data_IF_322848269359
#
_entry.id   IF_322848269359
#
_cell.length_a   1.000
_cell.length_b   1.000
_cell.length_c   1.000
_cell.angle_alpha   90.00
_cell.angle_beta   90.00
_cell.angle_gamma   90.00
#
_symmetry.space_group_name_H-M   'P 1'
#
loop_
_entity.id
_entity.type
_entity.pdbx_description
1 polymer ?
#
# COMPACT_ATOMS: atom_id res chain seq x y z
N UNK A 1 -14.93 51.50 -11.76
CA UNK A 1 -15.02 52.39 -10.56
C UNK A 1 -16.49 50.99 -10.06
N UNK A 2 -16.17 50.66 -8.45
CA UNK A 2 -15.66 51.21 -6.85
C UNK A 2 -15.10 50.16 -6.91
N UNK A 3 -13.55 50.14 -6.25
CA UNK A 3 -12.71 49.86 -5.05
C UNK A 3 -13.19 49.48 -3.81
N UNK A 4 -13.24 48.60 -2.81
CA UNK A 4 -12.88 48.46 -2.15
C UNK A 4 -12.70 47.05 -1.32
N UNK A 5 -11.33 46.36 -1.04
CA UNK A 5 -10.59 46.67 -0.15
C UNK A 5 -10.95 46.20 1.48
N UNK A 6 -10.22 45.59 1.80
CA UNK A 6 -10.97 45.35 3.49
C UNK A 6 -10.34 44.00 3.77
N UNK A 7 -9.03 44.12 4.29
CA UNK A 7 -8.13 42.75 5.12
C UNK A 7 -8.53 43.09 6.49
N UNK A 8 -7.99 41.88 7.15
CA UNK A 8 -7.67 41.98 8.98
C UNK A 8 -8.75 41.24 9.87
N UNK A 9 -8.25 40.38 9.85
CA UNK A 9 -7.72 40.14 11.74
C UNK A 9 -8.38 40.38 12.97
N UNK A 10 -8.58 39.03 13.36
CA UNK A 10 -8.97 39.61 14.85
C UNK A 10 -8.92 37.83 15.26
N UNK A 11 -7.64 37.89 15.87
CA UNK A 11 -6.85 38.26 17.23
C UNK A 11 -7.56 37.09 18.06
N UNK A 12 -6.94 36.44 18.45
CA UNK A 12 -6.41 35.49 19.95
C UNK A 12 -7.43 35.56 21.22
N UNK A 13 -8.09 35.22 21.30
CA UNK A 13 -8.45 34.48 22.95
C UNK A 13 -7.51 34.28 23.85
N UNK A 14 -6.51 34.86 24.77
CA UNK A 14 -5.87 34.20 26.00
C UNK A 14 -6.59 34.11 26.81
N UNK A 15 -6.90 33.11 27.12
CA UNK A 15 -7.61 32.91 28.74
C UNK A 15 -6.56 32.87 29.58
N UNK A 16 -6.60 32.68 31.23
CA UNK A 16 -5.32 32.60 31.87
C UNK A 16 -5.98 32.35 33.09
N UNK A 17 -6.17 31.10 33.34
CA UNK A 17 -6.49 30.79 34.89
C UNK A 17 -5.79 30.68 36.13
N UNK A 18 -5.21 31.14 37.00
CA UNK A 18 -4.73 31.33 38.05
C UNK A 18 -5.25 30.49 39.49
N UNK A 19 -4.60 29.32 39.97
CA UNK A 19 -4.81 29.89 40.78
C UNK A 19 -4.66 28.46 42.03
N UNK A 20 -4.30 27.94 42.31
CA UNK A 20 -4.08 27.23 44.40
C UNK A 20 -4.01 25.69 44.07
N UNK A 21 -2.81 25.09 44.94
CA UNK A 21 -2.59 24.92 46.53
C UNK A 21 -3.30 24.21 47.01
N UNK A 22 -2.59 23.19 47.55
CA UNK A 22 -2.14 22.97 49.18
C UNK A 22 -3.54 21.01 48.80
N UNK A 23 -3.22 20.20 49.60
CA UNK A 23 -2.29 20.24 50.84
C UNK A 23 -1.66 18.11 50.67
N UNK A 24 -0.92 18.06 50.80
CA UNK A 24 -0.25 17.06 51.66
C UNK A 24 -0.69 16.45 53.49
N UNK A 25 -1.04 15.50 53.24
CA UNK A 25 -1.31 14.50 54.53
C UNK A 25 -0.67 13.43 55.03
N UNK A 26 0.56 13.08 55.39
CA UNK A 26 0.75 11.43 56.19
C UNK A 26 0.02 10.94 56.61
N UNK A 27 -0.28 9.66 56.42
CA UNK A 27 -0.50 8.61 57.93
C UNK A 27 -0.35 7.27 57.48
N UNK A 28 0.33 7.02 58.88
CA UNK A 28 1.39 5.93 59.37
C UNK A 28 0.50 4.55 59.35
N UNK A 29 2.27 3.95 59.68
CA UNK A 29 1.97 2.36 59.99
C UNK A 29 1.00 1.95 61.00
N UNK A 30 0.36 0.86 60.54
CA UNK A 30 0.36 0.09 61.87
C UNK A 30 1.05 -1.34 60.97
N UNK A 31 1.88 -1.96 62.18
CA UNK A 31 1.88 -3.32 62.01
C UNK A 31 1.30 -4.36 62.50
N UNK A 32 0.90 -5.40 62.27
CA UNK A 32 -0.12 -6.36 62.48
C UNK A 32 0.13 -7.62 62.14
N UNK A 33 1.29 -8.84 62.95
CA UNK A 33 1.58 -9.76 63.03
C UNK A 33 0.23 -11.01 63.24
N UNK A 34 -0.06 -11.62 61.95
CA UNK A 34 -0.78 -12.68 62.75
C UNK A 34 -0.71 -14.37 61.74
N UNK A 35 0.24 -14.78 62.10
CA UNK A 35 0.16 -16.10 61.56
C UNK A 35 -0.92 -16.59 61.84
N UNK A 36 -1.88 -17.77 61.13
CA UNK A 36 -2.44 -18.86 60.80
C UNK A 36 -2.45 -19.77 59.87
N UNK A 37 -2.18 -20.63 59.88
CA UNK A 37 -1.82 -21.64 58.38
C UNK A 37 -3.21 -22.07 57.89
N UNK A 38 -3.24 -21.64 56.39
CA UNK A 38 -4.04 -22.00 55.33
C UNK A 38 -3.79 -23.11 54.23
N UNK A 39 -3.91 -24.50 53.89
CA UNK A 39 -3.32 -25.47 53.32
C UNK A 39 -3.14 -24.84 51.76
N UNK A 40 -2.04 -25.19 51.37
CA UNK A 40 -1.79 -25.57 49.87
C UNK A 40 -3.44 -25.63 49.16
N UNK A 41 -3.73 -24.95 47.97
CA UNK A 41 -4.78 -24.92 46.59
C UNK A 41 -4.29 -23.63 45.90
N UNK A 42 -3.30 -24.38 45.00
CA UNK A 42 -3.13 -23.52 43.90
C UNK A 42 -4.58 -23.00 43.22
N UNK A 43 -4.11 -21.90 42.66
CA UNK A 43 -5.34 -21.15 41.86
C UNK A 43 -5.23 -22.28 40.94
N UNK A 44 -5.62 -23.27 39.83
CA UNK A 44 -5.23 -23.28 38.80
C UNK A 44 -5.64 -22.17 37.91
N UNK A 45 -5.03 -21.46 37.65
CA UNK A 45 -4.63 -20.32 36.53
C UNK A 45 -5.92 -20.14 35.17
N UNK A 46 -7.15 -19.98 35.27
CA UNK A 46 -8.12 -19.78 34.38
C UNK A 46 -7.53 -18.64 33.33
N UNK A 47 -6.81 -17.71 33.68
CA UNK A 47 -6.49 -16.65 32.69
C UNK A 47 -5.21 -17.19 31.27
N UNK A 48 -5.28 -18.45 31.22
CA UNK A 48 -4.05 -18.51 30.33
C UNK A 48 -4.53 -19.89 28.73
N UNK A 49 -5.83 -19.87 28.58
CA UNK A 49 -6.31 -19.78 28.10
C UNK A 49 -7.52 -18.83 27.03
N UNK A 50 -8.16 -17.70 27.72
CA UNK A 50 -8.17 -16.69 27.17
C UNK A 50 -7.28 -15.46 26.49
N UNK A 51 -6.36 -15.73 26.75
CA UNK A 51 -5.36 -14.98 25.81
C UNK A 51 -5.20 -15.07 24.59
N UNK A 52 -5.72 -16.40 23.78
CA UNK A 52 -5.57 -16.52 22.20
C UNK A 52 -6.62 -15.96 21.43
N UNK A 53 -7.71 -14.78 21.88
CA UNK A 53 -8.74 -14.70 21.13
C UNK A 53 -8.74 -13.23 20.63
N UNK A 54 -7.52 -12.37 21.42
CA UNK A 54 -7.44 -11.36 21.43
C UNK A 54 -6.47 -10.00 20.18
N UNK A 55 -6.00 -11.04 19.39
CA UNK A 55 -5.24 -10.22 18.81
C UNK A 55 -6.25 -10.06 17.53
N UNK A 56 -6.37 -8.83 17.43
CA UNK A 56 -6.95 -8.16 15.80
C UNK A 56 -6.89 -9.02 14.63
N UNK A 57 -7.18 -9.60 14.02
CA UNK A 57 -7.21 -10.60 12.73
C UNK A 57 -7.16 -9.85 11.40
N UNK A 58 -7.20 -8.80 11.87
CA UNK A 58 -7.17 -7.83 10.00
C UNK A 58 -5.78 -7.50 9.65
N UNK A 59 -4.57 -7.85 10.58
CA UNK A 59 -3.28 -8.16 10.44
C UNK A 59 -2.67 -9.52 9.87
N UNK A 60 -3.62 -10.52 10.45
CA UNK A 60 -3.34 -11.71 10.58
C UNK A 60 -3.75 -11.90 8.70
N UNK A 61 -4.76 -11.06 8.00
CA UNK A 61 -5.74 -11.74 6.80
C UNK A 61 -3.90 -11.07 5.69
N UNK A 62 -3.85 -10.34 5.67
CA UNK A 62 -3.06 -9.49 4.86
C UNK A 62 -1.36 -10.69 4.79
N UNK A 63 -1.34 -11.36 5.92
CA UNK A 63 0.13 -11.51 6.52
C UNK A 63 -0.60 -12.77 5.28
N UNK A 64 -1.50 -13.71 5.99
CA UNK A 64 -1.35 -14.88 5.18
C UNK A 64 -1.78 -15.27 3.94
N UNK A 65 -2.69 -14.39 3.38
CA UNK A 65 -2.24 -13.63 1.88
C UNK A 65 -1.30 -13.34 1.05
N UNK A 66 0.07 -12.56 1.31
CA UNK A 66 1.00 -12.39 1.34
C UNK A 66 2.16 -13.83 1.05
N UNK A 67 1.67 -14.78 1.89
CA UNK A 67 2.22 -16.05 2.42
C UNK A 67 1.98 -16.63 1.09
N UNK A 68 0.53 -16.72 0.93
CA UNK A 68 -0.27 -17.73 -0.21
C UNK A 68 0.06 -17.50 -1.34
N UNK A 69 -0.27 -15.98 -1.46
CA UNK A 69 0.19 -15.07 -3.08
C UNK A 69 1.70 -14.70 -3.22
N UNK A 70 2.64 -15.34 -2.08
CA UNK A 70 3.94 -15.36 -2.00
C UNK A 70 4.83 -15.18 -3.28
N UNK A 71 5.43 -14.77 -4.09
CA UNK A 71 5.99 -14.72 -5.29
C UNK A 71 5.31 -14.55 -6.74
N UNK A 72 3.99 -14.34 -6.48
CA UNK A 72 2.93 -14.05 -7.81
C UNK A 72 2.70 -12.70 -8.63
N UNK A 73 2.67 -11.97 -7.19
CA UNK A 73 2.45 -10.59 -7.34
C UNK A 73 3.99 -9.64 -6.96
N UNK A 74 4.09 -8.88 -7.81
CA UNK A 74 5.41 -7.99 -7.47
C UNK A 74 5.20 -7.20 -6.15
N UNK A 75 6.58 -6.82 -5.72
CA UNK A 75 6.04 -5.74 -4.24
C UNK A 75 5.31 -4.64 -4.57
N UNK A 76 4.56 -4.42 -3.58
CA UNK A 76 3.73 -2.99 -3.52
C UNK A 76 4.34 -1.58 -3.80
N UNK A 77 3.43 -0.51 -3.56
CA UNK A 77 4.02 0.96 -3.12
C UNK A 77 3.40 1.31 -1.84
N UNK A 78 4.20 2.36 -1.03
CA UNK A 78 3.56 3.02 -0.11
C UNK A 78 2.61 3.70 -0.15
N UNK A 79 1.44 3.71 0.50
CA UNK A 79 0.56 4.32 -0.03
C UNK A 79 0.84 6.11 -0.27
N UNK A 80 1.80 6.57 0.62
CA UNK A 80 2.25 7.99 0.43
C UNK A 80 3.23 8.17 -0.74
N UNK A 81 3.29 7.03 -1.63
CA UNK A 81 4.09 7.13 -2.73
C UNK A 81 3.20 6.78 -4.01
N UNK A 82 1.84 6.64 -3.57
CA UNK A 82 0.82 7.11 -5.06
C UNK A 82 1.09 8.40 -5.43
N UNK A 83 0.54 8.58 -6.61
CA UNK A 83 0.58 9.71 -7.20
C UNK A 83 -1.01 10.57 -6.46
N UNK A 84 -0.80 11.40 -6.42
CA UNK A 84 -1.56 12.84 -5.64
C UNK A 84 -2.30 11.53 -4.27
N UNK A 85 -1.40 11.52 -3.15
CA UNK A 85 -1.98 10.53 -2.16
C UNK A 85 -2.84 11.32 -0.98
N UNK A 86 -3.24 12.80 -1.15
CA UNK A 86 -4.37 12.92 -0.70
C UNK A 86 -5.74 13.06 -1.51
N UNK A 87 -5.65 12.86 -2.64
CA UNK A 87 -6.88 12.49 -3.76
C UNK A 87 -7.92 11.25 -2.92
N UNK A 88 -8.73 11.77 -3.02
CA UNK A 88 -10.00 10.70 -2.86
C UNK A 88 -9.59 9.23 -3.45
N UNK A 89 -9.60 9.51 -4.49
CA UNK A 89 -9.15 7.71 -5.19
C UNK A 89 -7.73 7.57 -4.53
N UNK A 90 -6.99 7.91 -4.30
CA UNK A 90 -5.99 7.58 -3.70
C UNK A 90 -6.28 6.52 -2.38
N UNK A 91 -6.96 7.19 -1.56
CA UNK A 91 -7.54 7.21 -0.22
C UNK A 91 -7.97 5.40 -0.48
N UNK A 92 -9.18 5.48 -1.49
CA UNK A 92 -9.60 4.34 -1.24
C UNK A 92 -8.94 3.29 -2.27
N UNK A 93 -8.28 3.53 -3.48
CA UNK A 93 -7.37 2.02 -3.46
C UNK A 93 -6.60 1.95 -2.16
N UNK A 94 -5.73 2.92 -1.35
CA UNK A 94 -5.27 2.48 -0.10
C UNK A 94 -6.06 1.74 0.97
N UNK A 95 -7.28 2.11 1.18
CA UNK A 95 -7.93 1.58 1.66
C UNK A 95 -8.66 -0.04 1.64
N UNK A 96 -8.94 -0.06 0.60
CA UNK A 96 -9.73 -1.27 -0.47
C UNK A 96 -8.54 -2.66 -1.12
N UNK A 97 -7.59 -2.04 -1.63
CA UNK A 97 -6.69 -2.79 -2.52
C UNK A 97 -5.63 -3.26 -1.21
N UNK A 98 -4.84 -1.98 -0.64
CA UNK A 98 -4.26 -2.62 0.44
C UNK A 98 -4.58 -3.50 2.00
N UNK A 99 -6.38 -3.87 1.65
CA UNK A 99 -6.49 -5.24 2.96
C UNK A 99 -6.13 -6.56 3.10
N UNK A 100 -5.42 -6.77 1.68
CA UNK A 100 -5.61 -8.45 1.25
C UNK A 100 -3.72 -8.34 0.79
N UNK A 101 -3.71 -7.80 -0.17
CA UNK A 101 -2.02 -7.79 0.03
C UNK A 101 -1.39 -6.46 -0.29
N UNK A 102 -0.20 -6.21 -0.93
CA UNK A 102 0.77 -5.25 -0.80
C UNK A 102 0.12 -4.19 -1.83
N UNK A 103 -0.19 -3.17 -2.17
CA UNK A 103 -1.02 -1.90 -2.56
C UNK A 103 -0.22 -2.18 -4.01
N UNK A 104 -0.97 -2.27 -5.07
CA UNK A 104 -0.49 -2.17 -6.26
C UNK A 104 -0.29 -0.42 -6.59
N UNK A 105 0.91 -0.47 -7.90
CA UNK A 105 1.39 0.85 -8.60
C UNK A 105 0.08 1.24 -9.50
N UNK A 106 -0.58 2.05 -9.09
CA UNK A 106 -1.09 2.75 -10.91
C UNK A 106 -0.94 2.60 -11.89
N UNK A 107 0.80 2.34 -11.88
CA UNK A 107 1.02 2.56 -13.01
C UNK A 107 1.75 1.10 -13.65
N UNK A 108 1.34 0.25 -13.08
CA UNK A 108 1.63 -1.43 -13.33
C UNK A 108 0.43 -1.62 -14.51
N UNK A 109 -0.77 -1.58 -14.92
CA UNK A 109 -1.64 -1.39 -15.72
C UNK A 109 -2.20 -0.14 -16.88
N UNK A 110 -2.50 -0.84 -17.90
CA UNK A 110 -3.00 0.59 -19.00
C UNK A 110 -4.29 0.64 -18.05
N UNK A 111 -5.02 1.61 -18.92
CA UNK A 111 -6.35 1.67 -18.34
C UNK A 111 -7.50 0.97 -18.69
N UNK A 112 -7.72 0.53 -19.70
CA UNK A 112 -8.25 -0.88 -20.01
C UNK A 112 -7.55 -2.08 -19.28
N UNK A 113 -6.46 -2.74 -18.90
CA UNK A 113 -6.64 -3.47 -18.12
C UNK A 113 -6.86 -3.21 -16.92
N UNK A 114 -6.84 -2.17 -16.26
CA UNK A 114 -7.39 -1.57 -14.95
C UNK A 114 -8.73 -1.86 -14.68
N UNK A 115 -9.34 -1.63 -15.58
CA UNK A 115 -10.99 -1.21 -15.96
C UNK A 115 -10.90 -3.44 -15.23
N UNK A 116 -10.34 -4.50 -15.88
CA UNK A 116 -10.44 -5.71 -15.97
C UNK A 116 -9.94 -6.39 -14.36
N UNK A 117 -8.84 -6.02 -14.05
CA UNK A 117 -8.34 -6.12 -12.71
C UNK A 117 -9.01 -5.68 -11.42
N UNK A 118 -9.55 -4.50 -11.57
CA UNK A 118 -10.01 -3.94 -10.21
C UNK A 118 -11.22 -4.29 -10.18
N UNK A 119 -12.30 -5.04 -11.77
CA UNK A 119 -13.37 -5.36 -11.61
C UNK A 119 -13.42 -6.81 -11.10
N UNK A 120 -12.29 -7.65 -11.14
CA UNK A 120 -11.75 -8.88 -10.70
C UNK A 120 -11.90 -9.06 -9.08
N UNK A 121 -11.12 -7.83 -8.45
CA UNK A 121 -11.02 -7.79 -7.33
C UNK A 121 -12.42 -7.23 -6.42
N UNK A 122 -13.09 -6.56 -7.01
CA UNK A 122 -14.65 -6.01 -6.80
C UNK A 122 -15.77 -6.74 -6.50
N UNK A 123 -15.24 -7.97 -6.93
CA UNK A 123 -16.32 -9.23 -7.00
C UNK A 123 -15.80 -10.16 -5.86
N UNK A 124 -14.09 -10.22 -5.61
CA UNK A 124 -13.99 -11.13 -4.40
C UNK A 124 -14.01 -10.38 -3.24
N UNK A 125 -13.59 -9.16 -3.33
CA UNK A 125 -14.67 -8.08 -1.82
C UNK A 125 -15.70 -8.67 -1.60
N UNK A 126 -16.93 -8.30 -2.67
CA UNK A 126 -18.10 -8.67 -2.40
C UNK A 126 -18.42 -10.07 -2.05
N UNK A 127 -17.43 -11.19 -2.17
CA UNK A 127 -18.05 -12.61 -1.96
C UNK A 127 -17.04 -12.44 -0.73
N UNK A 128 -16.36 -12.41 -0.46
CA UNK A 128 -15.50 -12.21 0.83
C UNK A 128 -16.00 -11.36 1.72
N UNK A 129 -17.15 -10.24 1.83
CA UNK A 129 -17.97 -9.85 2.64
C UNK A 129 -19.12 -10.35 3.02
N UNK A 130 -19.45 -10.83 2.13
CA UNK A 130 -21.00 -11.36 2.30
C UNK A 130 -20.88 -13.03 2.42
N UNK A 131 -19.41 -13.81 2.62
CA UNK A 131 -19.14 -14.84 3.62
C UNK A 131 -18.62 -14.50 5.27
N UNK A 132 -19.23 -13.31 5.25
CA UNK A 132 -18.89 -12.83 7.14
C UNK A 132 -20.42 -13.70 8.07
N UNK A 133 -20.98 -14.18 7.48
CA UNK A 133 -22.45 -14.80 8.14
C UNK A 133 -22.22 -15.70 8.45
N UNK A 134 -20.60 -16.86 8.11
CA UNK A 134 -20.11 -18.02 8.48
C UNK A 134 -19.27 -17.61 9.50
N UNK A 135 -19.33 -17.31 10.38
CA UNK A 135 -18.20 -16.72 11.54
C UNK A 135 -16.93 -16.03 11.79
N UNK A 136 -17.20 -14.69 10.89
CA UNK A 136 -16.27 -13.72 11.40
C UNK A 136 -14.45 -14.20 11.15
N UNK A 137 -14.17 -14.98 9.76
CA UNK A 137 -12.77 -15.56 9.60
C UNK A 137 -12.06 -14.29 8.44
N UNK A 138 -13.00 -13.08 7.86
CA UNK A 138 -12.53 -12.54 6.92
C UNK A 138 -13.73 -10.95 7.04
N UNK A 139 -13.14 -9.78 7.45
CA UNK A 139 -13.32 -8.71 7.83
C UNK A 139 -13.00 -7.96 6.42
N UNK A 140 -13.66 -8.48 5.45
CA UNK A 140 -13.12 -7.74 4.38
C UNK A 140 -14.25 -6.79 3.79
N UNK A 141 -13.85 -5.17 3.47
CA UNK A 141 -14.43 -4.34 3.28
C UNK A 141 -14.87 -4.61 1.47
N UNK A 142 -16.31 -4.34 1.06
CA UNK A 142 -16.44 -4.52 -0.54
C UNK A 142 -16.90 -2.80 -0.74
N UNK A 143 -16.36 -2.09 -1.62
CA UNK A 143 -16.42 -0.83 -2.42
C UNK A 143 -17.81 -0.86 -2.71
N UNK A 144 -18.80 0.49 -2.46
CA UNK A 144 -20.17 0.55 -3.04
C UNK A 144 -19.93 1.18 -4.31
N UNK A 145 -21.02 1.24 -5.42
CA UNK A 145 -20.34 1.82 -7.18
C UNK A 145 -20.12 2.63 -6.65
N UNK A 146 -20.28 3.70 -6.15
CA UNK A 146 -19.67 5.36 -6.52
C UNK A 146 -18.27 5.24 -5.91
N UNK A 147 -17.59 4.38 -4.78
CA UNK A 147 -16.28 4.10 -4.93
C UNK A 147 -15.63 3.37 -5.60
N UNK A 148 -16.25 2.50 -6.28
CA UNK A 148 -15.79 1.91 -7.30
C UNK A 148 -15.23 2.59 -8.66
N UNK A 149 -16.22 3.64 -8.77
CA UNK A 149 -16.53 4.80 -10.31
C UNK A 149 -14.87 5.62 -9.96
N UNK A 150 -14.50 5.72 -8.92
CA UNK A 150 -13.94 6.67 -8.37
C UNK A 150 -12.62 6.03 -8.39
N UNK A 151 -12.73 4.84 -7.84
CA UNK A 151 -11.39 3.87 -7.79
C UNK A 151 -10.69 3.50 -9.53
N UNK A 152 -12.02 3.68 -10.06
CA UNK A 152 -11.01 3.45 -11.47
C UNK A 152 -10.97 4.78 -12.58
N UNK A 153 -11.87 5.47 -12.23
CA UNK A 153 -11.34 7.02 -12.29
C UNK A 153 -9.64 7.37 -12.15
N UNK A 154 -9.26 7.11 -11.14
CA UNK A 154 -7.64 7.45 -10.47
C UNK A 154 -6.94 6.21 -10.68
N UNK A 155 -7.30 5.06 -10.99
CA UNK A 155 -6.51 3.97 -11.76
C UNK A 155 -5.67 4.27 -13.03
N UNK A 156 -6.68 4.99 -13.83
CA UNK A 156 -7.32 5.23 -14.94
C UNK A 156 -6.53 6.56 -15.55
N UNK A 157 -6.53 7.50 -14.56
CA UNK A 157 -5.68 8.31 -14.30
C UNK A 157 -4.48 8.49 -14.89
N UNK A 158 -3.95 7.41 -13.32
CA UNK A 158 -2.47 7.40 -13.27
C UNK A 158 -2.31 6.08 -14.04
N UNK A 159 -2.77 5.58 -14.66
CA UNK A 159 -2.60 4.19 -15.57
C UNK A 159 -0.82 4.16 -16.01
N UNK A 160 -0.74 2.84 -16.47
CA UNK A 160 0.13 2.72 -17.29
C UNK A 160 0.37 3.35 -18.73
N UNK A 161 1.33 4.13 -19.18
CA UNK A 161 1.37 5.06 -20.55
C UNK A 161 1.38 3.59 -21.16
N UNK A 162 0.32 2.83 -22.34
CA UNK A 162 1.84 1.87 -23.16
C UNK A 162 2.67 2.74 -24.25
N UNK A 163 3.70 2.44 -24.62
CA UNK A 163 4.36 2.85 -25.55
C UNK A 163 3.07 3.16 -26.93
N UNK A 164 3.11 4.04 -26.87
CA UNK A 164 2.14 5.16 -28.13
C UNK A 164 2.44 4.47 -29.52
N UNK A 165 1.23 4.66 -30.45
CA UNK A 165 1.29 4.28 -32.18
C UNK A 165 3.12 4.25 -32.79
N UNK A 166 4.00 4.99 -32.29
CA UNK A 166 5.32 5.00 -32.15
C UNK A 166 6.01 3.40 -32.41
N UNK A 167 6.67 3.31 -33.11
CA UNK A 167 7.80 2.16 -33.18
C UNK A 167 8.53 2.10 -32.05
N UNK A 168 9.04 1.14 -31.54
CA UNK A 168 9.94 1.04 -30.75
C UNK A 168 11.38 1.49 -31.10
N UNK A 169 11.90 2.56 -30.95
CA UNK A 169 13.29 3.41 -31.50
C UNK A 169 14.17 2.24 -31.83
N UNK A 170 14.92 1.84 -33.23
CA UNK A 170 15.86 1.41 -33.76
C UNK A 170 15.44 -0.05 -33.27
N UNK A 171 13.95 -0.55 -33.49
CA UNK A 171 13.79 -2.18 -33.44
C UNK A 171 14.80 -3.22 -33.89
N UNK A 172 15.41 -3.21 -34.59
CA UNK A 172 16.69 -3.96 -35.19
C UNK A 172 17.87 -3.96 -34.41
N UNK A 173 18.09 -3.15 -33.19
CA UNK A 173 19.01 -3.49 -32.09
C UNK A 173 19.21 -4.49 -31.14
N UNK A 174 20.10 -4.92 -30.81
CA UNK A 174 19.90 -6.03 -29.64
C UNK A 174 19.02 -5.38 -28.55
N UNK A 175 19.50 -4.56 -27.91
CA UNK A 175 18.82 -3.55 -26.63
C UNK A 175 17.20 -3.64 -26.95
N UNK A 176 17.17 -3.02 -28.29
CA UNK A 176 15.29 -3.06 -28.63
C UNK A 176 14.74 -4.13 -28.36
N UNK A 177 15.49 -5.22 -28.86
CA UNK A 177 15.08 -6.36 -29.05
C UNK A 177 14.34 -6.86 -27.59
N UNK A 178 15.97 -7.01 -26.61
CA UNK A 178 16.22 -7.56 -25.05
C UNK A 178 14.87 -6.78 -24.45
N UNK A 179 15.04 -5.51 -24.61
CA UNK A 179 13.88 -4.70 -23.91
C UNK A 179 12.41 -4.90 -24.30
N UNK A 180 11.90 -5.44 -25.75
CA UNK A 180 10.74 -5.90 -25.64
C UNK A 180 10.54 -7.26 -25.06
N UNK A 181 11.21 -8.16 -25.54
CA UNK A 181 10.89 -9.73 -24.70
C UNK A 181 11.22 -9.78 -23.44
N UNK A 182 12.06 -8.17 -23.08
CA UNK A 182 11.98 -8.92 -21.27
C UNK A 182 10.97 -8.20 -20.42
N UNK A 183 10.41 -6.61 -20.54
CA UNK A 183 9.79 -6.12 -20.40
C UNK A 183 8.04 -6.23 -20.43
N UNK A 184 7.46 -7.17 -21.94
CA UNK A 184 6.69 -7.31 -21.89
C UNK A 184 6.19 -8.58 -21.34
N UNK A 185 6.71 -9.28 -20.86
CA UNK A 185 6.36 -10.79 -19.81
C UNK A 185 5.64 -10.65 -19.13
N UNK A 186 5.31 -9.32 -18.45
CA UNK A 186 4.09 -9.06 -17.33
C UNK A 186 3.25 -7.84 -17.42
N UNK A 187 3.41 -6.76 -18.36
CA UNK A 187 2.40 -6.16 -18.78
C UNK A 187 3.07 -5.38 -19.81
N UNK A 188 2.62 -4.17 -20.66
CA UNK A 188 2.12 -4.14 -21.85
C UNK A 188 3.44 -2.93 -22.02
N UNK A 189 4.47 -2.88 -22.93
CA UNK A 189 6.17 -2.59 -22.86
C UNK A 189 5.78 -0.79 -22.70
N UNK A 190 6.47 -0.22 -21.20
CA UNK A 190 5.92 1.18 -20.89
C UNK A 190 6.68 1.99 -21.80
N UNK A 191 6.03 3.33 -21.95
CA UNK A 191 7.08 4.24 -22.74
C UNK A 191 7.94 4.61 -22.19
N UNK A 192 9.16 4.72 -22.86
CA UNK A 192 10.57 5.25 -22.91
C UNK A 192 10.62 6.39 -22.29
N UNK A 193 9.58 7.68 -22.80
CA UNK A 193 9.79 8.77 -22.60
C UNK A 193 9.29 9.25 -21.22
N UNK A 194 8.74 7.96 -19.97
CA UNK A 194 7.87 7.84 -18.85
C UNK A 194 9.38 8.67 -17.61
N UNK A 195 11.03 8.24 -18.29
CA UNK A 195 11.70 8.26 -17.22
C UNK A 195 12.74 9.22 -18.35
N UNK A 196 13.75 10.44 -17.40
CA UNK A 196 14.93 10.68 -17.91
C UNK A 196 15.79 9.54 -17.86
N UNK A 197 16.70 10.42 -18.61
CA UNK A 197 17.60 9.03 -19.15
C UNK A 197 18.88 8.53 -18.09
N UNK A 198 18.76 9.04 -17.18
CA UNK A 198 19.61 8.79 -15.98
C UNK A 198 18.87 7.97 -15.23
N UNK A 199 17.87 7.80 -14.91
CA UNK A 199 16.70 7.40 -13.89
C UNK A 199 16.63 5.90 -14.47
N UNK A 200 16.59 5.27 -15.81
CA UNK A 200 16.46 3.87 -16.52
C UNK A 200 17.48 2.78 -15.48
N UNK A 201 18.46 3.26 -15.18
CA UNK A 201 19.69 2.30 -14.43
C UNK A 201 18.66 1.80 -13.41
N UNK A 202 18.04 2.49 -12.70
CA UNK A 202 17.06 2.43 -11.04
C UNK A 202 15.72 1.71 -11.43
N UNK A 203 15.25 1.62 -12.51
CA UNK A 203 13.95 1.79 -12.85
C UNK A 203 13.88 -0.13 -13.48
N UNK A 204 15.56 -0.09 -14.25
CA UNK A 204 15.29 -1.76 -14.84
C UNK A 204 15.91 -2.56 -13.05
N UNK A 205 17.10 -2.13 -12.45
CA UNK A 205 17.35 -2.83 -11.66
C UNK A 205 15.89 -3.06 -10.59
N UNK A 206 14.79 -2.07 -10.18
CA UNK A 206 13.81 -2.20 -9.41
C UNK A 206 13.14 -3.35 -10.00
N UNK A 207 12.99 -3.39 -11.62
CA UNK A 207 12.41 -4.71 -12.42
C UNK A 207 13.05 -5.46 -12.04
N UNK A 208 14.24 -6.04 -12.26
CA UNK A 208 15.06 -7.27 -11.84
C UNK A 208 14.79 -7.75 -10.83
N UNK A 209 14.97 -6.97 -9.75
CA UNK A 209 14.65 -7.63 -8.03
C UNK A 209 13.02 -7.86 -8.11
N UNK A 210 11.90 -7.35 -8.94
CA UNK A 210 10.77 -7.63 -8.69
C UNK A 210 10.57 -9.08 -9.52
N UNK A 211 11.54 -9.13 -10.29
CA UNK A 211 11.32 -10.51 -11.08
C UNK A 211 11.83 -11.70 -9.97
N UNK A 212 12.74 -11.64 -9.52
CA UNK A 212 13.49 -12.44 -8.47
C UNK A 212 12.56 -12.39 -7.34
N UNK A 213 11.87 -11.52 -6.62
CA UNK A 213 10.87 -11.79 -5.59
C UNK A 213 9.66 -12.74 -6.47
N UNK A 214 9.30 -12.47 -7.79
CA UNK A 214 7.99 -13.22 -8.24
C UNK A 214 8.96 -14.84 -8.64
N UNK A 215 9.78 -15.22 -8.45
CA UNK A 215 10.72 -16.48 -8.77
C UNK A 215 10.36 -16.56 -10.49
N UNK A 216 10.61 -15.25 -11.24
CA UNK A 216 10.38 -15.59 -12.58
C UNK A 216 12.70 -15.38 -12.74
N UNK A 217 12.75 -15.61 -13.87
CA UNK A 217 14.07 -15.62 -14.83
C UNK A 217 14.46 -14.00 -14.73
N UNK A 218 15.33 -14.24 -13.63
CA UNK A 218 16.13 -12.71 -13.36
C UNK A 218 16.91 -12.30 -14.81
N UNK A 219 16.97 -11.32 -15.15
CA UNK A 219 17.94 -11.15 -16.46
C UNK A 219 19.52 -10.45 -15.93
N UNK A 220 20.41 -11.12 -16.42
CA UNK A 220 21.99 -10.93 -15.96
C UNK A 220 22.18 -9.60 -16.01
N UNK A 221 23.35 -9.40 -15.21
CA UNK A 221 24.41 -7.82 -15.23
C UNK A 221 24.13 -7.11 -16.58
N UNK A 222 24.80 -8.00 -17.43
CA UNK A 222 24.95 -7.95 -18.74
C UNK A 222 23.80 -7.24 -19.34
N UNK A 223 22.25 -8.26 -19.33
CA UNK A 223 21.34 -8.00 -20.17
C UNK A 223 20.65 -6.57 -19.36
N UNK A 224 20.73 -6.27 -18.29
CA UNK A 224 20.17 -5.21 -17.07
C UNK A 224 20.91 -4.10 -17.85
N UNK A 225 22.34 -3.87 -18.12
CA UNK A 225 23.16 -2.80 -18.70
C UNK A 225 22.82 -2.69 -20.39
N UNK A 226 22.81 -3.50 -20.81
CA UNK A 226 22.20 -3.20 -22.31
C UNK A 226 20.99 -2.47 -22.68
N UNK A 227 19.67 -3.09 -21.95
CA UNK A 227 18.52 -2.80 -21.67
C UNK A 227 18.43 -1.41 -20.87
N UNK A 228 19.16 -0.98 -20.29
CA UNK A 228 19.11 0.26 -19.64
C UNK A 228 19.68 1.14 -20.12
N UNK A 229 20.92 0.81 -21.13
CA UNK A 229 21.32 1.46 -21.85
C UNK A 229 20.65 2.03 -23.25
N UNK A 230 20.34 1.52 -23.80
CA UNK A 230 18.82 1.33 -24.77
C UNK A 230 18.05 2.12 -23.99
N UNK A 231 17.40 2.27 -23.43
CA UNK A 231 16.24 3.21 -22.76
C UNK A 231 16.91 4.45 -22.21
N UNK A 232 18.34 4.19 -21.65
CA UNK A 232 18.37 6.06 -21.26
C UNK A 232 19.22 6.89 -22.60
N UNK A 233 19.35 6.01 -23.76
CA UNK A 233 19.67 6.55 -25.25
C UNK A 233 18.48 7.37 -26.02
N UNK A 234 16.99 6.68 -25.44
CA UNK A 234 16.23 6.83 -26.44
C UNK A 234 15.47 7.64 -25.32
N UNK A 235 15.28 7.73 -24.36
CA UNK A 235 14.70 8.73 -22.96
C UNK A 235 14.58 10.14 -23.36
N UNK A 236 13.78 11.15 -22.46
CA UNK A 236 14.14 12.28 -22.41
C UNK A 236 15.19 12.72 -21.85
N UNK A 237 15.42 14.21 -22.26
CA UNK A 237 16.45 14.40 -21.46
C UNK A 237 16.07 15.06 -19.65
#
# INVERSE_FOLDING_TARGET
MVLVDGGQLLKHAVITIKGALLAASLSALVAGVATLTTACSAPRDESRMSGMMGMGMNGGMKKMMRGMMGGMLPPGVAAKDLPEPESNGARLVSRFCGQCHDLPSPAMHTTDEWTLVADRMFKRMAMMAGMGGMGNMMDVEAPSEGERDEILAYLGSHSLKPYGSVLIPEPGTAGAALFSRTCSQCHALPDIALHKSGEWPDVVERMRLNMRTMGRREITDKEAGEIAGYLSRHARN
#
